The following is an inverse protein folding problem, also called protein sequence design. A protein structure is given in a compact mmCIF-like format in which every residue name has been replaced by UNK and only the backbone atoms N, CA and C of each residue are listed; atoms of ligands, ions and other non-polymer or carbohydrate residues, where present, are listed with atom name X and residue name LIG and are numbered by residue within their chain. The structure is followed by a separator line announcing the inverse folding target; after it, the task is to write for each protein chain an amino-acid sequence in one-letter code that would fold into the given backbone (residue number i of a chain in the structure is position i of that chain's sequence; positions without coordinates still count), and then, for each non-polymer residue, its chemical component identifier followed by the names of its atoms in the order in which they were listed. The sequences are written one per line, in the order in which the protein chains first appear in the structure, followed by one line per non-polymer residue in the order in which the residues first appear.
data_IF_051898457241
#
_entry.id   IF_051898457241
#
_cell.length_a   1.000
_cell.length_b   1.000
_cell.length_c   1.000
_cell.angle_alpha   90.00
_cell.angle_beta   90.00
_cell.angle_gamma   90.00
#
_symmetry.space_group_name_H-M   'P 1'
#
loop_
_entity.id
_entity.type
_entity.pdbx_description
1 polymer ?
#
# COMPACT_ATOMS: atom_id res chain seq x y z
N UNK A 1 1.18 -26.05 11.68
CA UNK A 1 -0.04 -26.37 12.33
C UNK A 1 -0.09 -26.02 13.69
N UNK A 2 -0.88 -24.89 14.18
CA UNK A 2 -1.66 -24.44 15.63
C UNK A 2 -2.18 -25.59 16.11
N UNK A 3 -1.56 -26.52 17.37
CA UNK A 3 -1.96 -27.00 17.78
C UNK A 3 -3.15 -27.12 18.63
N UNK A 4 -3.43 -25.72 19.34
CA UNK A 4 -4.47 -25.38 19.93
C UNK A 4 -5.37 -24.28 19.41
N UNK A 5 -6.45 -24.70 18.16
CA UNK A 5 -7.14 -23.28 18.03
C UNK A 5 -8.09 -22.30 18.90
N UNK A 6 -8.95 -21.31 18.49
CA UNK A 6 -9.19 -20.71 19.76
C UNK A 6 -10.16 -20.83 20.44
N UNK A 7 -11.17 -22.02 19.77
CA UNK A 7 -12.30 -22.54 20.58
C UNK A 7 -11.90 -23.39 21.84
N UNK A 8 -10.72 -23.96 21.32
CA UNK A 8 -10.15 -24.97 22.21
C UNK A 8 -9.70 -24.08 23.60
N UNK A 9 -9.20 -22.88 23.31
CA UNK A 9 -8.38 -22.04 24.64
C UNK A 9 -9.34 -21.22 25.24
N UNK A 10 -10.61 -20.12 24.46
CA UNK A 10 -11.60 -20.29 24.79
C UNK A 10 -12.25 -21.04 26.15
N UNK A 11 -12.43 -22.05 25.79
CA UNK A 11 -12.86 -23.00 26.60
C UNK A 11 -12.00 -23.56 27.53
N UNK A 12 -10.88 -23.80 27.37
CA UNK A 12 -10.11 -23.50 29.02
C UNK A 12 -9.74 -22.74 29.90
N UNK A 13 -10.55 -21.12 29.35
CA UNK A 13 -10.57 -20.04 29.72
C UNK A 13 -11.50 -20.26 30.82
N UNK A 14 -12.97 -20.61 30.18
CA UNK A 14 -13.79 -20.58 30.63
C UNK A 14 -14.18 -21.18 31.90
N UNK A 15 -13.49 -22.55 31.69
CA UNK A 15 -13.63 -23.68 32.63
C UNK A 15 -12.82 -23.52 33.40
N UNK A 16 -12.06 -22.27 33.69
CA UNK A 16 -10.90 -22.60 34.30
C UNK A 16 -11.33 -21.32 35.48
N UNK A 17 -11.99 -20.26 34.78
CA UNK A 17 -13.03 -19.30 35.82
C UNK A 17 -14.19 -20.30 36.81
N UNK A 18 -14.85 -20.71 35.89
CA UNK A 18 -15.96 -21.78 36.64
C UNK A 18 -15.51 -23.18 37.53
N UNK A 19 -14.40 -23.18 37.75
CA UNK A 19 -13.64 -24.11 38.13
C UNK A 19 -12.83 -23.55 39.78
N UNK A 20 -13.27 -22.07 39.83
CA UNK A 20 -12.64 -21.33 40.85
C UNK A 20 -10.98 -21.55 40.61
N UNK A 21 -10.83 -21.51 39.47
CA UNK A 21 -9.00 -21.41 39.29
C UNK A 21 -8.40 -22.50 39.12
N UNK A 22 -9.16 -23.54 39.13
CA UNK A 22 -8.30 -25.10 38.83
C UNK A 22 -8.11 -25.91 37.81
N UNK A 23 -6.74 -25.98 37.57
CA UNK A 23 -6.00 -26.39 36.10
C UNK A 23 -6.50 -27.50 35.59
N UNK A 24 -6.09 -28.54 36.34
CA UNK A 24 -6.65 -29.68 36.83
C UNK A 24 -8.29 -29.70 36.56
N UNK A 25 -9.35 -29.56 36.67
CA UNK A 25 -10.44 -29.52 36.48
C UNK A 25 -10.96 -28.93 35.09
N UNK A 26 -10.54 -27.77 34.58
CA UNK A 26 -10.13 -27.20 33.38
C UNK A 26 -9.60 -28.21 32.11
N UNK A 27 -8.81 -28.95 32.41
CA UNK A 27 -7.98 -30.32 31.33
C UNK A 27 -8.95 -31.25 31.80
N UNK A 28 -9.69 -31.81 32.48
CA UNK A 28 -10.51 -32.86 32.62
C UNK A 28 -11.85 -32.08 32.01
N UNK A 29 -12.52 -30.98 32.28
CA UNK A 29 -13.33 -30.83 31.87
C UNK A 29 -13.22 -30.80 30.26
N UNK A 30 -12.15 -29.69 29.85
CA UNK A 30 -11.52 -29.93 28.32
C UNK A 30 -11.11 -31.65 28.02
N UNK A 31 -11.10 -32.66 28.40
CA UNK A 31 -10.78 -33.90 27.73
C UNK A 31 -12.37 -34.00 27.72
N UNK A 32 -13.50 -34.13 28.43
CA UNK A 32 -14.66 -34.84 28.13
C UNK A 32 -15.23 -33.83 26.75
N UNK A 33 -14.72 -32.09 26.59
CA UNK A 33 -15.32 -31.47 25.69
C UNK A 33 -14.91 -31.84 24.38
N UNK A 34 -13.55 -31.95 24.12
CA UNK A 34 -13.49 -32.27 22.86
C UNK A 34 -12.73 -34.16 22.86
N UNK A 35 -13.77 -34.90 23.58
CA UNK A 35 -13.32 -36.21 23.60
C UNK A 35 -11.89 -36.60 22.88
N UNK A 36 -11.16 -36.26 23.39
CA UNK A 36 -9.85 -36.60 23.77
C UNK A 36 -9.33 -37.90 24.15
N UNK A 37 -9.06 -38.99 23.51
CA UNK A 37 -8.53 -40.50 24.12
C UNK A 37 -7.52 -40.32 24.95
N UNK A 38 -7.59 -41.59 25.67
CA UNK A 38 -6.18 -41.57 27.18
C UNK A 38 -4.89 -40.98 26.86
N UNK A 39 -4.59 -41.03 25.44
CA UNK A 39 -2.76 -40.53 25.56
C UNK A 39 -2.82 -39.24 24.18
N UNK A 40 -4.39 -38.94 24.12
CA UNK A 40 -4.15 -37.58 23.68
C UNK A 40 -3.79 -36.59 24.32
N UNK A 41 -3.70 -35.45 23.53
CA UNK A 41 -2.99 -34.25 23.37
C UNK A 41 -4.23 -33.19 24.58
N UNK A 42 -3.52 -32.70 25.92
CA UNK A 42 -4.07 -31.99 26.58
C UNK A 42 -3.05 -30.97 27.15
N UNK A 43 -3.60 -29.68 27.02
CA UNK A 43 -2.64 -28.04 27.23
C UNK A 43 -2.12 -28.42 28.90
N UNK A 44 -0.84 -28.48 28.25
CA UNK A 44 -0.40 -28.41 29.97
C UNK A 44 -0.66 -27.32 30.77
N UNK A 45 -0.44 -27.55 32.00
CA UNK A 45 -0.70 -26.53 33.34
C UNK A 45 0.29 -25.10 32.60
N UNK A 46 1.02 -24.91 32.32
CA UNK A 46 1.99 -23.66 32.29
C UNK A 46 1.13 -22.86 30.39
N UNK A 47 0.60 -24.27 29.94
CA UNK A 47 -0.05 -23.48 28.41
C UNK A 47 -1.57 -22.71 28.82
N UNK A 48 -2.10 -23.75 29.86
CA UNK A 48 -3.80 -23.35 30.07
C UNK A 48 -3.58 -21.50 31.28
N UNK A 49 -2.45 -21.48 31.64
CA UNK A 49 -1.86 -20.32 32.49
C UNK A 49 -1.50 -19.36 31.58
N UNK A 50 -0.88 -19.93 30.73
CA UNK A 50 -0.34 -18.79 29.38
C UNK A 50 -1.48 -17.81 28.72
N UNK A 51 -2.85 -18.53 28.36
CA UNK A 51 -3.54 -18.32 27.85
C UNK A 51 -4.92 -17.06 29.06
N UNK A 52 -4.72 -17.74 30.21
CA UNK A 52 -5.17 -16.94 31.35
C UNK A 52 -4.70 -15.61 31.52
N UNK A 53 -3.20 -15.32 31.79
CA UNK A 53 -2.43 -14.81 31.55
C UNK A 53 -2.73 -13.72 30.55
N UNK A 54 -2.38 -14.09 29.53
CA UNK A 54 -2.46 -13.47 28.07
C UNK A 54 -3.95 -12.83 27.74
N UNK A 55 -5.25 -13.39 28.53
CA UNK A 55 -6.28 -12.82 28.72
C UNK A 55 -6.45 -11.84 29.44
N UNK A 56 -6.10 -11.94 31.07
CA UNK A 56 -6.01 -10.97 31.71
C UNK A 56 -5.56 -9.95 31.60
N UNK A 57 -4.29 -9.69 31.34
CA UNK A 57 -3.61 -8.96 30.68
C UNK A 57 -3.80 -8.41 29.43
N UNK A 58 -3.87 -8.58 28.21
CA UNK A 58 -4.47 -7.90 27.09
C UNK A 58 -5.49 -8.04 26.78
N UNK A 59 -6.43 -8.70 27.30
CA UNK A 59 -7.97 -8.94 26.56
C UNK A 59 -7.96 -9.84 25.46
N UNK A 60 -7.13 -10.96 25.15
CA UNK A 60 -6.78 -11.19 23.84
C UNK A 60 -5.56 -13.06 24.74
N UNK A 61 -6.90 -13.94 23.94
CA UNK A 61 -6.11 -15.58 24.21
C UNK A 61 -5.51 -15.93 23.00
N UNK A 62 -5.18 -15.25 21.94
CA UNK A 62 -4.89 -15.39 20.48
C UNK A 62 -3.48 -15.13 20.55
N UNK A 63 -2.55 -16.12 20.47
CA UNK A 63 -1.20 -15.46 20.23
C UNK A 63 -0.71 -14.28 19.15
N UNK A 64 -0.25 -13.64 19.92
CA UNK A 64 -0.26 -12.31 18.86
C UNK A 64 1.20 -12.72 17.73
N UNK A 65 0.81 -12.34 17.05
CA UNK A 65 1.96 -12.67 15.71
C UNK A 65 3.26 -11.76 16.31
N UNK A 66 4.38 -12.70 16.27
CA UNK A 66 5.57 -12.17 17.09
C UNK A 66 5.65 -10.57 15.76
N UNK A 67 6.47 -9.41 16.33
CA UNK A 67 7.19 -8.89 15.65
C UNK A 67 7.68 -8.92 14.51
N UNK A 68 7.48 -9.02 13.66
CA UNK A 68 8.28 -9.18 11.81
C UNK A 68 9.76 -8.47 12.09
N UNK A 69 10.67 -9.06 11.46
CA UNK A 69 11.74 -8.36 11.00
C UNK A 69 12.33 -7.09 11.13
N UNK A 70 13.27 -6.58 11.57
CA UNK A 70 13.32 -5.05 11.99
C UNK A 70 13.61 -4.32 10.66
N UNK A 71 13.01 -3.61 9.89
CA UNK A 71 13.56 -2.97 8.67
C UNK A 71 14.58 -1.96 8.49
N UNK A 72 16.06 -2.50 8.05
CA UNK A 72 17.03 -2.08 8.43
C UNK A 72 17.46 -1.32 7.21
N UNK A 73 16.63 -1.30 6.18
CA UNK A 73 16.98 0.18 5.06
C UNK A 73 15.86 1.01 4.79
N UNK A 74 14.73 0.80 5.58
CA UNK A 74 13.71 2.13 5.62
C UNK A 74 14.03 2.87 6.91
N UNK A 75 14.90 3.19 7.44
CA UNK A 75 15.50 4.42 8.05
C UNK A 75 14.79 5.58 8.29
N UNK A 76 14.14 6.58 8.68
CA UNK A 76 13.64 7.71 8.55
C UNK A 76 14.72 8.59 7.86
N UNK A 77 16.05 8.66 8.05
CA UNK A 77 16.92 9.26 7.54
C UNK A 77 17.07 8.65 5.92
N UNK A 78 16.99 7.28 5.59
CA UNK A 78 17.04 7.08 4.26
C UNK A 78 15.90 7.29 3.42
N UNK A 79 14.88 7.78 4.36
CA UNK A 79 13.39 7.78 3.22
C UNK A 79 13.75 9.42 3.11
N UNK A 80 14.28 10.13 3.47
CA UNK A 80 14.37 11.53 3.58
C UNK A 80 15.87 11.90 2.56
N UNK A 81 16.97 10.85 2.81
CA UNK A 81 17.67 10.86 1.17
C UNK A 81 17.41 10.69 0.27
N UNK A 82 16.33 9.49 -0.14
CA UNK A 82 15.54 9.31 -1.17
C UNK A 82 14.70 10.65 -1.63
N UNK A 83 14.25 11.03 -0.72
CA UNK A 83 12.82 11.88 -1.16
C UNK A 83 14.36 13.38 -1.55
N UNK A 84 15.08 13.85 -0.87
CA UNK A 84 15.67 14.64 -1.78
C UNK A 84 16.20 14.57 -3.04
N UNK A 85 17.23 13.26 -2.83
CA UNK A 85 17.19 12.74 -4.45
C UNK A 85 16.68 12.26 -5.78
N UNK A 86 15.34 12.13 -5.31
CA UNK A 86 13.91 12.44 -6.24
C UNK A 86 13.41 13.53 -6.48
N UNK A 87 13.31 14.76 -5.72
CA UNK A 87 13.06 15.70 -5.74
C UNK A 87 14.11 16.72 -6.75
N UNK A 88 15.09 16.32 -6.13
CA UNK A 88 16.07 17.36 -7.19
C UNK A 88 16.37 16.36 -8.94
N UNK A 89 16.45 15.35 -8.92
CA UNK A 89 16.43 14.62 -10.45
C UNK A 89 15.06 13.50 -10.48
N UNK A 90 13.89 14.48 -10.35
CA UNK A 90 12.29 13.21 -10.97
C UNK A 90 12.48 12.62 -12.23
N UNK A 91 13.53 12.84 -13.38
CA UNK A 91 13.38 11.90 -13.94
C UNK A 91 14.55 10.78 -14.32
N UNK A 92 15.42 10.71 -12.65
CA UNK A 92 16.59 9.57 -12.99
C UNK A 92 15.59 8.13 -12.48
N UNK A 93 16.15 7.33 -12.99
CA UNK A 93 15.62 5.95 -12.69
C UNK A 93 15.61 5.63 -11.53
N UNK A 94 15.43 4.70 -11.23
CA UNK A 94 15.39 3.87 -9.04
C UNK A 94 16.34 3.40 -9.20
N UNK A 95 16.93 2.98 -10.63
CA UNK A 95 18.26 2.17 -10.37
C UNK A 95 19.47 2.62 -10.24
N UNK A 96 19.42 4.30 -10.98
CA UNK A 96 20.74 5.37 -10.87
C UNK A 96 20.73 5.79 -9.40
N UNK A 97 19.27 6.36 -9.10
CA UNK A 97 19.49 6.83 -7.95
C UNK A 97 19.59 5.80 -6.40
N UNK A 98 19.62 4.10 -6.63
CA UNK A 98 20.10 3.41 -6.00
C UNK A 98 21.23 3.41 -5.79
N UNK A 99 22.21 3.53 -7.31
CA UNK A 99 23.55 3.59 -6.90
C UNK A 99 24.24 4.64 -6.38
N UNK A 100 23.55 5.88 -6.81
CA UNK A 100 24.03 7.56 -5.88
C UNK A 100 24.16 7.63 -4.62
N UNK A 101 22.75 6.52 -4.23
CA UNK A 101 22.62 6.67 -2.41
C UNK A 101 23.18 5.28 -1.82
N UNK A 102 23.86 3.94 -2.67
CA UNK A 102 24.41 3.44 -1.86
C UNK A 102 23.23 2.61 -1.05
N UNK A 103 22.07 2.68 -1.80
CA UNK A 103 21.03 1.63 -1.00
C UNK A 103 20.40 0.65 -2.08
N UNK A 104 20.12 -0.15 -1.68
CA UNK A 104 19.84 -1.35 -2.43
C UNK A 104 18.43 -0.85 -3.42
N UNK A 105 18.02 -1.40 -4.36
CA UNK A 105 17.19 -0.47 -5.25
C UNK A 105 15.76 -1.35 -4.75
N UNK A 106 15.82 -2.51 -4.02
CA UNK A 106 14.42 -2.85 -3.82
C UNK A 106 13.76 -2.42 -2.97
N UNK A 107 14.68 -1.44 -1.91
CA UNK A 107 14.73 -0.58 -1.24
C UNK A 107 14.48 0.93 -1.44
N UNK A 108 15.29 1.55 -2.28
CA UNK A 108 14.60 3.05 -2.59
C UNK A 108 13.63 2.40 -4.02
N UNK A 109 12.66 1.89 -4.35
CA UNK A 109 11.58 1.26 -4.62
C UNK A 109 10.77 1.00 -3.78
N UNK A 110 11.00 0.83 -2.63
CA UNK A 110 9.79 0.44 -1.57
C UNK A 110 9.91 2.00 -0.63
N UNK A 111 10.82 2.60 -0.92
CA UNK A 111 10.48 3.59 0.17
C UNK A 111 10.24 4.65 -1.13
N UNK A 112 10.11 5.11 -2.14
CA UNK A 112 9.50 5.72 -3.02
C UNK A 112 7.85 5.25 -3.07
N UNK A 113 7.56 4.10 -3.60
CA UNK A 113 6.33 4.09 -3.24
C UNK A 113 5.10 3.61 -2.29
N UNK A 114 6.01 3.07 -0.83
CA UNK A 114 5.20 2.87 0.03
C UNK A 114 5.34 4.03 0.93
N UNK A 115 6.34 4.72 1.44
CA UNK A 115 6.70 5.69 1.90
C UNK A 115 6.62 7.29 1.79
N UNK A 116 7.15 7.35 0.15
CA UNK A 116 6.74 8.64 0.05
C UNK A 116 5.66 8.78 -0.94
N UNK A 117 4.81 7.48 -1.50
CA UNK A 117 3.80 7.57 -2.12
C UNK A 117 4.13 8.33 -3.68
N UNK A 118 5.45 7.94 -4.07
CA UNK A 118 5.14 9.13 -5.21
C UNK A 118 4.78 8.29 -6.44
N UNK A 119 4.95 8.79 -7.33
CA UNK A 119 4.08 8.02 -8.61
C UNK A 119 4.92 8.88 -10.22
N UNK A 120 5.24 7.60 -10.89
CA UNK A 120 6.04 8.28 -12.19
C UNK A 120 4.98 9.64 -12.58
N UNK A 121 5.21 10.26 -13.06
CA UNK A 121 4.24 11.29 -13.78
C UNK A 121 4.61 10.86 -15.45
N UNK A 122 3.17 10.77 -16.13
CA UNK A 122 3.14 9.94 -17.64
C UNK A 122 3.26 11.65 -18.29
N UNK A 123 4.24 11.74 -19.02
CA UNK A 123 4.79 12.31 -20.35
C UNK A 123 3.67 12.37 -21.24
N UNK A 124 2.46 13.69 -21.61
CA UNK A 124 2.10 13.98 -22.64
C UNK A 124 2.88 15.02 -23.89
N UNK A 125 3.25 14.61 -24.75
CA UNK A 125 3.60 14.88 -25.97
C UNK A 125 2.54 15.58 -26.50
N UNK A 126 3.22 16.85 -26.24
CA UNK A 126 2.66 18.50 -26.68
C UNK A 126 3.37 19.12 -27.88
N UNK A 127 2.88 20.14 -28.81
CA UNK A 127 3.56 20.76 -29.22
C UNK A 127 4.39 21.60 -28.52
N UNK A 128 5.50 22.04 -29.19
CA UNK A 128 6.48 22.51 -28.24
C UNK A 128 5.72 24.42 -28.67
N UNK A 129 5.45 25.05 -27.68
CA UNK A 129 4.83 26.27 -27.61
C UNK A 129 6.13 27.04 -27.68
N UNK A 130 6.53 28.36 -28.46
CA UNK A 130 7.16 29.24 -28.96
C UNK A 130 7.22 30.84 -28.04
N UNK A 131 8.71 31.62 -27.80
CA UNK A 131 8.62 32.33 -26.70
C UNK A 131 7.02 33.29 -27.14
N UNK A 132 7.01 33.48 -28.21
CA UNK A 132 5.51 34.59 -28.56
C UNK A 132 4.47 34.04 -28.59
N UNK A 133 4.18 32.25 -28.59
CA UNK A 133 2.98 31.95 -28.56
C UNK A 133 2.01 32.20 -26.84
N UNK A 134 2.73 32.45 -26.17
CA UNK A 134 2.71 32.75 -24.57
C UNK A 134 1.77 33.36 -24.47
N UNK A 135 1.92 34.63 -25.36
CA UNK A 135 1.39 35.73 -24.78
C UNK A 135 0.21 35.47 -25.94
N UNK A 136 0.20 34.95 -27.04
CA UNK A 136 -0.76 35.17 -27.94
C UNK A 136 -2.30 34.49 -27.31
N UNK A 137 -1.34 33.10 -26.65
CA UNK A 137 -2.34 31.90 -26.53
C UNK A 137 -3.40 32.90 -24.70
N UNK A 138 -2.25 33.40 -24.12
CA UNK A 138 -2.88 33.94 -23.07
C UNK A 138 -3.92 35.23 -23.26
N UNK A 139 -3.60 35.66 -24.11
CA UNK A 139 -4.81 37.39 -24.37
C UNK A 139 -5.78 36.65 -25.25
N UNK A 140 -5.50 35.58 -25.80
CA UNK A 140 -6.66 34.30 -26.55
C UNK A 140 -7.76 34.27 -25.33
N UNK A 141 -6.80 32.99 -24.45
CA UNK A 141 -7.73 32.72 -23.25
C UNK A 141 -8.24 34.44 -22.30
N UNK A 142 -8.09 34.84 -21.97
CA UNK A 142 -8.66 36.59 -21.29
C UNK A 142 -9.90 36.76 -22.54
N UNK A 143 -9.65 37.02 -23.65
CA UNK A 143 -10.51 37.43 -24.67
C UNK A 143 -11.72 36.69 -24.84
N UNK A 144 -11.58 35.19 -24.60
CA UNK A 144 -12.50 34.01 -24.64
C UNK A 144 -13.13 34.09 -23.33
N UNK A 145 -12.49 34.19 -22.01
CA UNK A 145 -12.95 34.11 -20.83
C UNK A 145 -13.78 35.87 -20.72
N UNK A 146 -14.08 36.69 -21.11
CA UNK A 146 -14.59 37.96 -20.65
C UNK A 146 -15.62 37.84 -22.08
N UNK A 147 -15.39 37.51 -23.16
CA UNK A 147 -16.87 36.87 -24.16
C UNK A 147 -17.88 35.75 -23.38
N UNK A 148 -17.20 34.75 -23.11
CA UNK A 148 -17.59 33.87 -22.48
C UNK A 148 -19.04 34.84 -21.00
N UNK A 149 -18.16 35.27 -20.09
CA UNK A 149 -19.11 36.26 -19.34
C UNK A 149 -20.46 36.90 -19.53
N UNK A 150 -20.49 37.88 -21.01
CA UNK A 150 -20.64 38.25 -21.52
C UNK A 150 -22.12 38.12 -22.31
N UNK A 151 -21.59 36.71 -22.92
CA UNK A 151 -22.34 36.01 -24.44
C UNK A 151 -22.77 34.68 -23.38
N UNK A 152 -22.88 34.47 -22.68
CA UNK A 152 -23.19 33.26 -22.23
C UNK A 152 -23.41 31.71 -22.61
N UNK A 153 -24.36 31.68 -23.80
CA UNK A 153 -24.79 30.80 -24.25
C UNK A 153 -24.79 30.99 -26.23
N UNK A 154 -24.44 31.28 -26.29
CA UNK A 154 -23.79 31.56 -28.09
C UNK A 154 -22.76 31.10 -28.85
N UNK A 155 -21.56 30.42 -28.28
CA UNK A 155 -20.24 30.44 -28.98
C UNK A 155 -20.93 29.31 -29.90
N UNK A 156 -20.45 29.27 -30.97
CA UNK A 156 -20.57 28.00 -32.10
C UNK A 156 -18.66 28.18 -32.14
N UNK A 157 -18.13 27.35 -31.79
CA UNK A 157 -16.80 27.19 -32.63
C UNK A 157 -16.76 25.67 -33.16
N UNK A 158 -16.62 26.61 -35.11
CA UNK A 158 -16.23 25.35 -35.62
C UNK A 158 -15.10 25.20 -36.33
N UNK A 159 -14.69 23.90 -35.81
CA UNK A 159 -13.62 22.66 -36.10
C UNK A 159 -13.20 22.28 -37.11
N UNK A 160 -12.45 22.20 -38.29
CA UNK A 160 -12.57 21.20 -38.91
C UNK A 160 -11.30 20.50 -38.88
N UNK A 161 -11.65 19.30 -38.45
CA UNK A 161 -10.92 18.39 -38.85
C UNK A 161 -10.52 17.54 -40.30
N UNK A 162 -9.51 18.22 -40.81
CA UNK A 162 -9.21 17.79 -41.90
C UNK A 162 -9.15 16.26 -42.41
N UNK A 163 -9.89 15.50 -42.44
CA UNK A 163 -10.37 14.08 -43.25
C UNK A 163 -9.27 14.02 -44.30
N UNK A 164 -8.36 13.13 -44.43
CA UNK A 164 -7.11 13.30 -45.11
C UNK A 164 -7.55 12.13 -46.76
N UNK A 165 -8.34 12.79 -47.64
CA UNK A 165 -8.77 11.71 -48.31
C UNK A 165 -8.10 12.64 -49.44
N UNK A 166 -6.39 12.17 -49.18
CA UNK A 166 -5.54 12.15 -50.73
C UNK A 166 -4.99 10.75 -50.74
N UNK A 167 -5.09 10.51 -52.05
CA UNK A 167 -4.98 9.47 -52.86
C UNK A 167 -3.84 8.56 -52.26
N UNK A 168 -3.54 7.20 -51.84
CA UNK A 168 -2.49 6.29 -52.04
C UNK A 168 -2.32 6.04 -53.23
N UNK A 169 -1.23 6.90 -54.05
CA UNK A 169 -0.55 6.49 -54.96
C UNK A 169 0.86 6.22 -55.10
N UNK A 170 1.09 4.51 -55.01
CA UNK A 170 2.09 3.61 -54.45
C UNK A 170 3.55 4.08 -55.76
N UNK A 171 4.46 4.47 -55.16
CA UNK A 171 5.24 4.87 -55.51
C UNK A 171 6.19 3.75 -55.47
N UNK A 172 6.50 3.34 -56.92
CA UNK A 172 7.70 1.82 -56.76
C UNK A 172 8.98 1.98 -56.12
N UNK A 173 9.02 1.46 -55.38
CA UNK A 173 11.02 1.26 -55.04
C UNK A 173 11.56 0.68 -56.18
N UNK A 174 12.39 1.34 -56.61
CA UNK A 174 13.85 1.02 -56.87
C UNK A 174 14.84 0.54 -56.18
#
# INVERSE_FOLDING_TARGET
MEQWGVVHRVFAYDEFVRSNESVVAAQRAFRQRFNIERHGAIPNRKTVMRWVNAFRTTGSIMKKKPPGPTRTATTPENVERVRAAVVQSPGRSVRKQAQALRIDRSSVRRIIKRELKFHPYKLAIVQQLKPTDYRQRSEFALDMFSLFEVYMCEVYMCGNIAENILGKSKIPKY
#
